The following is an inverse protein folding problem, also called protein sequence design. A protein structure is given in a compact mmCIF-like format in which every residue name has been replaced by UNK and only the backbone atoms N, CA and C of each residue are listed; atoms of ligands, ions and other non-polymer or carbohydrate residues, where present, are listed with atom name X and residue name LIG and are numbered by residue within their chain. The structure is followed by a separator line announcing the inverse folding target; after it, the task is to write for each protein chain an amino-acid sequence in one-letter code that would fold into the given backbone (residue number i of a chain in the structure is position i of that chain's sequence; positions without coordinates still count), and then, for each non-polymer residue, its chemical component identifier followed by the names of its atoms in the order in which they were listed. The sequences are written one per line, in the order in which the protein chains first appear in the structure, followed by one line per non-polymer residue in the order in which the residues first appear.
data_IF_490893136160
#
_entry.id   IF_490893136160
#
_cell.length_a   1.000
_cell.length_b   1.000
_cell.length_c   1.000
_cell.angle_alpha   90.00
_cell.angle_beta   90.00
_cell.angle_gamma   90.00
#
_symmetry.space_group_name_H-M   'P 1'
#
loop_
_entity.id
_entity.type
_entity.pdbx_description
1 polymer ?
#
# COMPACT_ATOMS: atom_id res chain seq x y z
N UNK A 1 -21.85 -24.05 27.52
CA UNK A 1 -22.50 -22.50 26.42
C UNK A 1 -21.60 -21.78 26.48
N UNK A 2 -21.09 -21.20 25.75
CA UNK A 2 -20.50 -19.74 25.11
C UNK A 2 -19.61 -19.13 26.17
N UNK A 3 -18.01 -19.13 25.60
CA UNK A 3 -17.43 -18.32 24.83
C UNK A 3 -17.79 -16.97 25.43
N UNK A 4 -16.30 -16.44 25.88
CA UNK A 4 -15.50 -16.04 24.93
C UNK A 4 -13.85 -15.40 25.47
N UNK A 5 -13.02 -16.24 24.52
CA UNK A 5 -11.68 -16.30 24.88
C UNK A 5 -11.49 -14.33 24.48
N UNK A 6 -10.30 -14.26 25.45
CA UNK A 6 -9.13 -12.84 25.68
C UNK A 6 -9.43 -11.84 25.14
N UNK A 7 -8.77 -10.79 26.00
CA UNK A 7 -8.01 -9.67 26.07
C UNK A 7 -6.62 -9.29 25.92
N UNK A 8 -6.33 -9.28 24.34
CA UNK A 8 -5.01 -8.84 24.27
C UNK A 8 -5.19 -7.72 23.56
N UNK A 9 -4.76 -6.12 23.94
CA UNK A 9 -3.33 -5.86 24.43
C UNK A 9 -2.33 -5.25 23.79
N UNK A 10 -2.67 -3.86 23.24
CA UNK A 10 -1.94 -3.38 22.50
C UNK A 10 -1.06 -2.08 22.33
N UNK A 11 0.16 -2.63 23.62
CA UNK A 11 0.82 -1.55 23.66
C UNK A 11 2.11 -2.37 23.49
N UNK A 12 2.88 -1.94 22.53
CA UNK A 12 4.19 -2.06 22.25
C UNK A 12 4.28 -3.08 19.84
N UNK A 13 5.28 -2.99 19.82
CA UNK A 13 7.05 -2.69 19.76
C UNK A 13 7.63 -2.39 18.86
N UNK A 14 8.53 -1.18 19.03
CA UNK A 14 8.96 -0.36 17.38
C UNK A 14 9.52 -2.14 17.22
N UNK A 15 9.85 -2.26 15.89
CA UNK A 15 10.66 -3.96 15.51
C UNK A 15 9.58 -5.08 15.39
N UNK A 16 8.80 -5.20 14.28
CA UNK A 16 8.42 -6.58 13.78
C UNK A 16 8.71 -6.29 12.47
N UNK A 17 10.19 -6.23 12.21
CA UNK A 17 10.14 -6.67 10.54
C UNK A 17 9.69 -8.35 10.38
N UNK A 18 8.76 -8.28 9.10
CA UNK A 18 8.66 -10.26 8.23
C UNK A 18 7.25 -10.36 9.14
N UNK A 19 6.57 -9.80 8.74
CA UNK A 19 5.32 -10.97 8.29
C UNK A 19 5.65 -10.68 6.90
N UNK A 20 5.93 -11.94 6.05
CA UNK A 20 6.77 -12.58 4.86
C UNK A 20 5.47 -11.69 3.72
N UNK A 21 5.54 -10.42 3.13
CA UNK A 21 4.62 -10.02 2.41
C UNK A 21 4.61 -10.91 0.90
N UNK A 22 4.63 -12.11 0.68
CA UNK A 22 5.00 -12.31 -0.76
C UNK A 22 3.62 -12.96 -0.68
N UNK A 23 3.07 -11.83 -2.21
CA UNK A 23 1.70 -11.82 -2.43
C UNK A 23 0.78 -11.39 -2.12
N UNK A 24 0.95 -10.53 -0.90
CA UNK A 24 0.19 -8.92 -0.38
C UNK A 24 0.01 -8.07 -1.55
N UNK A 25 -1.00 -7.89 -1.54
CA UNK A 25 -1.34 -5.98 -2.72
C UNK A 25 -1.70 -5.55 -1.72
N UNK A 26 -0.41 -4.13 -1.43
CA UNK A 26 -1.00 -3.01 -0.33
C UNK A 26 -1.14 -1.85 -1.77
N UNK A 27 -1.69 -1.41 -1.06
CA UNK A 27 -2.67 0.21 -1.49
C UNK A 27 -2.18 1.36 -0.31
N UNK A 28 -1.34 2.05 -1.10
CA UNK A 28 -0.51 3.24 -0.17
C UNK A 28 -1.79 4.70 -1.22
N UNK A 29 -2.44 5.16 -0.13
CA UNK A 29 -3.15 6.56 -0.51
C UNK A 29 -2.43 7.50 -0.02
N UNK A 30 -1.67 8.47 -0.41
CA UNK A 30 -0.43 9.80 0.69
C UNK A 30 -0.02 10.33 -0.58
N UNK A 31 0.72 11.78 -0.23
CA UNK A 31 1.36 12.68 -1.26
C UNK A 31 2.02 12.13 -0.88
N UNK A 32 3.63 11.82 -1.94
CA UNK A 32 4.92 12.25 -2.21
C UNK A 32 5.73 10.95 -1.44
N UNK A 33 6.85 11.56 -0.84
CA UNK A 33 8.43 11.00 -0.64
C UNK A 33 7.77 10.00 0.74
N UNK A 34 6.93 10.24 1.38
CA UNK A 34 6.69 8.77 2.32
C UNK A 34 6.50 7.44 1.55
N UNK A 35 5.79 7.54 0.34
CA UNK A 35 5.41 6.54 0.39
C UNK A 35 6.86 6.01 -0.76
N UNK A 36 7.44 6.31 -1.00
CA UNK A 36 8.99 5.74 -1.81
C UNK A 36 9.81 5.14 -0.87
N UNK A 37 9.92 5.03 0.55
CA UNK A 37 10.51 4.74 1.35
C UNK A 37 9.83 3.41 1.95
N UNK A 38 8.50 3.53 1.71
CA UNK A 38 7.58 2.18 2.14
C UNK A 38 7.50 1.56 1.31
N UNK A 39 7.51 2.17 -0.08
CA UNK A 39 7.01 1.06 -1.06
C UNK A 39 8.38 0.06 -1.46
N UNK A 40 9.46 0.90 -1.72
CA UNK A 40 10.35 0.12 -1.64
C UNK A 40 10.61 -1.11 -0.66
N UNK A 41 10.32 -0.53 0.79
CA UNK A 41 10.49 -1.80 1.59
C UNK A 41 9.57 -2.60 1.52
N UNK A 42 8.23 -2.35 1.06
CA UNK A 42 7.61 -3.55 0.38
C UNK A 42 7.89 -4.48 -0.83
N UNK A 43 8.39 -3.54 -1.71
CA UNK A 43 8.96 -4.55 -2.91
C UNK A 43 9.91 -5.16 -2.98
N UNK A 44 10.79 -5.01 -1.73
CA UNK A 44 11.96 -5.94 -1.65
C UNK A 44 11.71 -7.07 -0.97
N UNK A 45 10.35 -6.82 -0.18
CA UNK A 45 9.78 -7.93 1.06
C UNK A 45 9.06 -8.71 -0.39
N UNK A 46 8.47 -8.28 -1.37
CA UNK A 46 7.94 -9.21 -2.68
C UNK A 46 6.62 -8.61 -2.37
N UNK A 47 6.26 -7.50 -2.08
CA UNK A 47 4.72 -7.52 -2.05
C UNK A 47 4.68 -6.65 -3.84
N UNK A 48 3.03 -6.37 -3.74
CA UNK A 48 2.58 -5.75 -4.85
C UNK A 48 2.63 -4.26 -4.24
N UNK A 49 2.50 -3.35 -4.43
CA UNK A 49 2.16 -1.87 -4.44
C UNK A 49 1.88 -1.46 -5.10
N UNK A 50 0.51 -1.41 -4.94
CA UNK A 50 -0.35 0.49 -5.74
C UNK A 50 -0.30 1.80 -4.82
N UNK A 51 0.28 3.00 -5.30
CA UNK A 51 0.86 4.06 -4.70
C UNK A 51 -0.61 5.12 -5.45
N UNK A 52 -1.32 5.62 -4.69
CA UNK A 52 -1.74 6.92 -5.28
C UNK A 52 -1.43 8.19 -4.66
N UNK A 53 -0.85 9.10 -5.92
CA UNK A 53 -0.41 10.32 -5.02
C UNK A 53 -0.36 11.41 -6.38
N UNK A 54 -0.70 12.61 -5.58
CA UNK A 54 -0.57 13.68 -6.66
C UNK A 54 0.28 13.79 -7.52
N UNK A 55 1.33 13.35 -6.98
CA UNK A 55 2.70 13.40 -7.97
C UNK A 55 3.49 11.90 -8.15
N UNK A 56 3.69 11.62 -9.05
CA UNK A 56 4.19 9.75 -9.30
C UNK A 56 5.29 9.85 -9.77
N UNK A 57 5.74 11.37 -10.06
CA UNK A 57 7.59 11.36 -10.84
C UNK A 57 8.62 11.00 -9.73
N UNK A 58 8.51 10.89 -8.58
CA UNK A 58 9.65 10.47 -7.60
C UNK A 58 9.50 8.83 -7.77
N UNK A 59 8.47 7.58 -8.35
CA UNK A 59 7.82 6.89 -8.54
C UNK A 59 8.33 6.25 -10.01
N UNK A 60 8.56 7.00 -10.94
CA UNK A 60 9.21 6.60 -11.98
C UNK A 60 10.11 5.66 -12.00
N UNK A 61 11.10 5.80 -11.09
CA UNK A 61 12.24 5.06 -11.29
C UNK A 61 11.79 3.91 -9.98
N UNK A 62 11.41 3.76 -9.57
CA UNK A 62 11.06 2.22 -9.11
C UNK A 62 10.10 1.59 -9.76
N UNK A 63 9.09 2.36 -10.61
CA UNK A 63 8.39 1.88 -11.87
C UNK A 63 9.55 0.92 -12.67
N UNK A 64 10.40 1.53 -13.30
CA UNK A 64 11.48 0.61 -14.70
C UNK A 64 12.18 -0.15 -13.34
N UNK A 65 12.15 -0.22 -12.01
CA UNK A 65 12.84 -1.30 -11.26
C UNK A 65 12.18 -2.56 -11.29
N UNK A 66 10.81 -2.35 -10.34
CA UNK A 66 9.67 -3.61 -10.32
C UNK A 66 8.70 -3.81 -10.88
N UNK A 67 8.61 -2.93 -12.03
CA UNK A 67 7.41 -2.68 -13.30
C UNK A 67 6.13 -3.42 -12.84
N UNK A 68 5.42 -4.59 -12.69
CA UNK A 68 4.31 -5.01 -12.48
C UNK A 68 3.86 -4.74 -11.19
N UNK A 69 5.01 -5.37 -9.84
CA UNK A 69 4.82 -4.93 -9.23
C UNK A 69 4.42 -3.65 -8.22
N UNK A 70 4.34 -2.52 -8.86
CA UNK A 70 4.61 -1.07 -8.68
C UNK A 70 3.29 -0.54 -9.93
N UNK A 71 2.06 0.01 -9.10
CA UNK A 71 1.41 0.59 -9.61
C UNK A 71 1.23 2.12 -9.31
N UNK A 72 1.71 3.11 -9.56
CA UNK A 72 1.64 4.17 -9.29
C UNK A 72 0.63 4.82 -10.01
N UNK A 73 -0.71 5.91 -9.61
CA UNK A 73 -1.88 6.09 -10.09
C UNK A 73 -1.87 7.53 -9.44
N UNK A 74 -1.61 8.54 -10.71
CA UNK A 74 -1.66 10.13 -10.47
C UNK A 74 -3.40 10.38 -10.51
N UNK A 75 -3.27 11.37 -9.31
CA UNK A 75 -4.59 11.80 -8.73
C UNK A 75 -5.07 12.31 -7.63
N UNK A 76 -5.78 13.36 -7.36
CA UNK A 76 -5.80 14.50 -6.99
C UNK A 76 -6.75 13.90 -5.17
N UNK A 77 -5.54 13.91 -4.15
CA UNK A 77 -5.45 13.04 -3.02
C UNK A 77 -6.35 13.98 -2.17
N UNK A 78 -6.94 15.20 -2.37
CA UNK A 78 -7.83 16.03 -1.55
C UNK A 78 -8.68 15.57 -1.97
N UNK A 79 -9.23 15.16 -3.05
CA UNK A 79 -10.63 15.06 -3.60
C UNK A 79 -10.89 13.80 -3.60
N UNK A 80 -11.86 13.13 -2.73
CA UNK A 80 -12.19 12.07 -1.92
C UNK A 80 -12.85 10.74 -3.19
N UNK A 81 -13.82 11.51 -4.13
CA UNK A 81 -14.06 10.51 -5.67
C UNK A 81 -12.95 10.11 -6.33
N UNK A 82 -11.81 11.22 -6.33
CA UNK A 82 -10.60 10.69 -7.08
C UNK A 82 -9.36 9.95 -6.38
N UNK A 83 -9.85 9.92 -5.15
CA UNK A 83 -8.89 8.62 -4.68
C UNK A 83 -9.67 7.17 -4.44
N UNK A 84 -11.45 7.48 -4.58
CA UNK A 84 -12.04 5.78 -4.73
C UNK A 84 -12.21 5.38 -6.16
N UNK A 85 -11.78 6.46 -6.90
CA UNK A 85 -11.45 5.84 -8.46
C UNK A 85 -9.97 5.46 -8.28
N UNK A 86 -8.88 6.08 -8.29
CA UNK A 86 -7.48 5.56 -7.87
C UNK A 86 -7.65 4.49 -7.17
N UNK A 87 -8.12 4.03 -6.32
CA UNK A 87 -8.16 2.50 -5.56
C UNK A 87 -9.17 1.27 -6.48
N UNK A 88 -9.85 1.69 -7.22
CA UNK A 88 -10.69 1.07 -7.96
C UNK A 88 -9.53 0.66 -9.15
N UNK A 89 -8.86 1.42 -9.55
CA UNK A 89 -8.12 1.42 -10.14
C UNK A 89 -7.19 -0.13 -9.53
N UNK A 90 -6.65 0.01 -9.30
CA UNK A 90 -5.42 -0.48 -8.18
C UNK A 90 -6.49 -1.61 -7.83
N UNK A 91 -7.34 -2.28 -7.59
CA UNK A 91 -8.16 -2.81 -7.40
C UNK A 91 -8.24 -4.03 -8.89
N UNK A 92 -8.99 -3.37 -10.09
CA UNK A 92 -8.73 -3.45 -11.53
C UNK A 92 -7.26 -4.08 -11.69
N UNK A 93 -6.21 -3.61 -11.47
CA UNK A 93 -4.71 -3.41 -11.84
C UNK A 93 -4.53 -5.45 -11.43
N UNK A 94 -4.51 -5.33 -9.62
CA UNK A 94 -3.86 -6.28 -9.10
C UNK A 94 -4.38 -7.45 -9.11
N UNK A 95 -6.36 -7.37 -9.30
CA UNK A 95 -7.29 -7.90 -9.10
C UNK A 95 -7.86 -7.92 -7.69
N UNK A 96 -6.77 -8.04 -6.85
CA UNK A 96 -7.72 -7.42 -5.15
C UNK A 96 -6.38 -6.47 -4.46
N UNK A 97 -6.72 -6.31 -3.26
CA UNK A 97 -6.20 -5.31 -2.27
C UNK A 97 -6.39 -6.29 -1.36
N UNK A 98 -4.85 -6.49 -0.45
CA UNK A 98 -5.64 -7.14 0.82
C UNK A 98 -5.56 -6.02 2.01
N UNK A 99 -4.40 -4.80 1.75
CA UNK A 99 -4.37 -3.57 2.89
C UNK A 99 -4.85 -2.18 1.81
N UNK A 100 -5.37 -2.12 2.41
CA UNK A 100 -5.90 -0.21 1.96
C UNK A 100 -5.24 0.57 3.42
N UNK A 101 -4.26 2.03 3.13
CA UNK A 101 -3.76 2.66 3.77
C UNK A 101 -3.99 4.09 3.30
N UNK A 102 -4.68 4.38 3.94
CA UNK A 102 -5.50 6.09 3.90
C UNK A 102 -4.62 6.94 4.91
N UNK A 103 -4.82 7.75 4.56
CA UNK A 103 -4.09 9.14 5.83
C UNK A 103 -5.39 8.89 6.66
#
# INVERSE_FOLDING_TARGET
MNDTIDRQGAARDENECATIVQDEVWCLVRPGRASRDEAVALLEDGARVGIIADDVEPLATLVAVYYDRILPVETNVRDTDAVERGIALAREHFGWIDRLRTP
#
